data_IF_705615237996
#
_entry.id   IF_705615237996
#
_cell.length_a   1.000
_cell.length_b   1.000
_cell.length_c   1.000
_cell.angle_alpha   90.00
_cell.angle_beta   90.00
_cell.angle_gamma   90.00
#
_symmetry.space_group_name_H-M   'P 1'
#
loop_
_entity.id
_entity.type
_entity.pdbx_description
1 polymer ?
#
# COMPACT_ATOMS: atom_id res chain seq x y z
N UNK A 1 14.78 17.31 0.20
CA UNK A 1 13.71 18.07 0.08
C UNK A 1 12.77 18.32 -1.17
N UNK A 2 14.21 19.55 -1.73
CA UNK A 2 14.11 19.92 -3.30
C UNK A 2 13.81 19.24 -4.85
N UNK A 3 13.99 17.94 -4.16
CA UNK A 3 14.17 17.29 -5.64
C UNK A 3 12.35 16.69 -5.62
N UNK A 4 11.64 16.12 -4.37
CA UNK A 4 10.43 15.66 -4.20
C UNK A 4 9.36 16.48 -4.17
N UNK A 5 9.62 17.64 -4.09
CA UNK A 5 8.44 18.84 -4.06
C UNK A 5 8.51 19.74 -5.42
N UNK A 6 9.61 19.59 -6.02
CA UNK A 6 9.58 20.13 -7.39
C UNK A 6 8.65 20.05 -8.64
N UNK A 7 8.17 20.73 -9.47
CA UNK A 7 7.80 20.08 -10.90
C UNK A 7 7.91 19.12 -11.48
N UNK A 8 7.73 18.27 -12.13
CA UNK A 8 8.12 16.93 -12.52
C UNK A 8 8.99 17.24 -13.68
N UNK A 9 10.23 16.88 -13.68
CA UNK A 9 11.19 16.76 -14.82
C UNK A 9 12.16 15.67 -15.30
N UNK A 10 12.65 16.28 -16.25
CA UNK A 10 12.54 15.18 -16.87
C UNK A 10 14.40 14.19 -16.36
N UNK A 11 14.70 15.19 -15.44
CA UNK A 11 15.45 14.55 -14.55
C UNK A 11 15.56 13.74 -13.24
N UNK A 12 14.16 14.24 -12.76
CA UNK A 12 13.44 13.33 -11.77
C UNK A 12 13.00 11.87 -12.70
N UNK A 13 12.26 12.18 -14.31
CA UNK A 13 12.28 10.82 -14.48
C UNK A 13 13.85 10.00 -14.74
N UNK A 14 14.70 10.48 -15.80
CA UNK A 14 16.38 9.82 -15.34
C UNK A 14 16.64 9.05 -14.03
N UNK A 15 16.39 9.76 -13.06
CA UNK A 15 16.65 8.96 -11.66
C UNK A 15 15.82 8.30 -10.70
N UNK A 16 14.15 8.04 -11.33
CA UNK A 16 13.39 7.01 -11.25
C UNK A 16 13.49 5.42 -12.17
N UNK A 17 14.27 5.94 -13.41
CA UNK A 17 14.47 4.79 -13.94
C UNK A 17 15.96 4.43 -13.53
N UNK A 18 16.67 5.28 -13.16
CA UNK A 18 18.38 4.44 -12.77
C UNK A 18 17.84 3.50 -11.32
N UNK A 19 16.95 4.42 -10.50
CA UNK A 19 16.89 3.42 -9.04
C UNK A 19 16.46 2.31 -9.64
N UNK A 20 15.00 2.32 -10.23
CA UNK A 20 14.23 0.97 -10.90
C UNK A 20 15.50 -0.21 -11.40
N UNK A 21 16.23 0.21 -12.15
CA UNK A 21 17.33 -0.60 -12.49
C UNK A 21 18.71 -0.78 -11.69
N UNK A 22 18.61 0.00 -10.88
CA UNK A 22 19.64 -0.50 -9.43
C UNK A 22 18.91 -1.31 -8.57
N UNK A 23 17.57 -0.93 -8.40
CA UNK A 23 16.56 -2.36 -7.55
C UNK A 23 16.99 -3.37 -8.62
N UNK A 24 16.11 -3.42 -9.98
CA UNK A 24 16.00 -4.85 -10.47
C UNK A 24 17.89 -5.55 -10.82
N UNK A 25 18.67 -4.69 -10.79
CA UNK A 25 20.15 -5.14 -10.84
C UNK A 25 20.23 -6.00 -9.40
N UNK A 26 19.61 -5.43 -8.55
CA UNK A 26 19.94 -5.87 -6.50
C UNK A 26 19.31 -7.29 -6.78
N UNK A 27 18.30 -7.59 -7.36
CA UNK A 27 17.87 -9.14 -7.82
C UNK A 27 19.44 -10.02 -8.90
N UNK A 28 19.98 -9.77 -9.53
CA UNK A 28 20.44 -10.42 -10.23
C UNK A 28 21.53 -10.51 -9.77
N UNK A 29 22.44 -9.67 -8.66
CA UNK A 29 23.41 -9.92 -7.77
C UNK A 29 22.75 -10.83 -6.71
N UNK A 30 22.60 -11.90 -6.73
CA UNK A 30 22.35 -13.23 -5.86
C UNK A 30 23.89 -13.02 -5.59
N UNK A 31 24.26 -12.87 -4.34
CA UNK A 31 25.61 -13.23 -3.75
C UNK A 31 25.64 -14.32 -3.82
N UNK A 32 26.53 -15.05 -4.02
CA UNK A 32 26.78 -16.24 -3.85
C UNK A 32 27.10 -16.80 -2.03
N UNK A 33 26.15 -16.40 -1.50
CA UNK A 33 26.51 -16.67 0.20
C UNK A 33 25.10 -16.96 0.54
N UNK A 34 24.77 -18.42 0.72
CA UNK A 34 23.41 -18.77 1.97
C UNK A 34 23.12 -18.57 3.17
N UNK A 35 23.28 -17.15 3.15
CA UNK A 35 23.10 -16.46 4.70
C UNK A 35 21.37 -15.67 4.77
N UNK A 36 21.19 -16.01 5.26
CA UNK A 36 19.45 -15.34 5.22
C UNK A 36 19.55 -13.93 5.49
N UNK A 37 20.30 -13.11 5.77
CA UNK A 37 20.58 -11.83 6.06
C UNK A 37 21.04 -11.61 5.06
N UNK A 38 21.78 -12.24 3.38
CA UNK A 38 22.08 -11.37 1.97
C UNK A 38 20.81 -11.50 1.68
N UNK A 39 19.83 -12.71 1.54
CA UNK A 39 18.73 -12.43 0.49
C UNK A 39 17.98 -11.21 1.55
N UNK A 40 18.00 -11.30 2.52
CA UNK A 40 16.83 -10.12 3.36
C UNK A 40 17.49 -8.92 2.54
N UNK A 41 18.67 -8.56 2.89
CA UNK A 41 19.29 -6.93 2.29
C UNK A 41 18.76 -7.15 0.83
N UNK A 42 19.17 -7.83 -0.08
CA UNK A 42 18.92 -7.52 -1.67
C UNK A 42 17.21 -7.46 -1.57
N UNK A 43 16.23 -7.89 -0.88
CA UNK A 43 15.05 -7.89 -0.53
C UNK A 43 14.36 -6.35 -0.14
N UNK A 44 14.91 -5.70 0.83
CA UNK A 44 14.28 -5.39 1.28
C UNK A 44 15.03 -4.15 0.55
N UNK A 45 16.48 -3.58 -0.27
CA UNK A 45 16.76 -2.68 -0.95
C UNK A 45 15.46 -2.63 -2.21
N UNK A 46 15.73 -3.74 -3.02
CA UNK A 46 14.17 -3.92 -3.98
C UNK A 46 13.02 -3.55 -4.08
N UNK A 47 12.70 -4.01 -2.47
CA UNK A 47 11.24 -3.02 -2.23
C UNK A 47 11.27 -2.19 -2.06
N UNK A 48 12.17 -1.13 -1.51
CA UNK A 48 12.68 0.23 -1.76
C UNK A 48 13.42 0.80 -3.07
N UNK A 49 13.91 0.15 -3.91
CA UNK A 49 14.32 0.97 -4.83
C UNK A 49 13.18 0.99 -6.08
N UNK A 50 12.53 -0.24 -6.38
CA UNK A 50 11.40 -0.24 -7.31
C UNK A 50 10.65 0.74 -6.99
N UNK A 51 9.64 1.14 -6.19
CA UNK A 51 8.48 1.53 -6.15
C UNK A 51 8.89 3.04 -5.83
N UNK A 52 10.11 3.64 -5.33
CA UNK A 52 10.64 4.87 -5.36
C UNK A 52 10.95 5.29 -6.70
N UNK A 53 11.50 4.24 -7.13
CA UNK A 53 11.94 4.78 -8.86
C UNK A 53 10.69 5.33 -9.46
N UNK A 54 9.85 4.11 -9.42
CA UNK A 54 8.24 4.08 -10.06
C UNK A 54 7.67 5.94 -9.23
N UNK A 55 7.99 6.14 -8.52
CA UNK A 55 7.05 7.46 -8.01
C UNK A 55 7.59 8.67 -8.31
N UNK A 56 9.14 8.29 -8.74
CA UNK A 56 9.64 9.52 -9.21
C UNK A 56 9.99 9.44 -10.98
N UNK A 57 9.24 8.46 -11.97
CA UNK A 57 8.92 8.56 -12.71
C UNK A 57 7.66 9.30 -13.24
N UNK A 58 6.60 8.71 -12.14
CA UNK A 58 5.06 9.28 -12.42
C UNK A 58 5.09 10.99 -12.48
N UNK A 59 4.51 11.53 -13.76
CA UNK A 59 4.01 13.04 -13.72
C UNK A 59 2.58 13.16 -12.61
N UNK A 60 2.88 14.27 -11.37
CA UNK A 60 1.89 14.44 -10.46
C UNK A 60 0.96 15.15 -11.83
N UNK A 61 1.01 15.55 -12.12
CA UNK A 61 0.13 16.95 -13.46
C UNK A 61 -1.10 15.39 -13.50
N UNK A 62 -0.60 14.18 -14.14
CA UNK A 62 -1.23 13.50 -14.46
C UNK A 62 -2.02 12.30 -13.65
N UNK A 63 -2.16 12.12 -11.93
CA UNK A 63 -2.68 12.13 -10.88
C UNK A 63 -3.90 12.85 -11.04
N UNK A 64 -5.18 12.06 -10.98
CA UNK A 64 -6.62 12.20 -10.38
C UNK A 64 -6.08 12.95 -9.04
N UNK A 65 -6.82 14.00 -8.55
CA UNK A 65 -7.02 14.69 -7.65
C UNK A 65 -7.41 13.86 -6.53
N UNK A 66 -6.88 13.54 -5.37
CA UNK A 66 -7.29 12.32 -4.12
C UNK A 66 -8.63 12.92 -3.44
N UNK A 67 -9.64 11.91 -4.61
CA UNK A 67 -10.93 11.68 -3.80
C UNK A 67 -10.90 11.05 -2.55
N UNK A 68 -12.03 12.17 -1.50
CA UNK A 68 -12.39 11.74 -0.27
C UNK A 68 -12.06 10.46 -0.04
N UNK A 69 -12.62 9.47 -0.25
CA UNK A 69 -12.14 8.15 0.55
C UNK A 69 -10.03 7.27 0.52
N UNK A 70 -9.61 8.25 -0.79
CA UNK A 70 -8.15 8.39 -0.43
C UNK A 70 -7.23 9.05 0.41
N UNK A 71 -8.59 9.98 1.03
CA UNK A 71 -7.34 10.66 2.31
C UNK A 71 -7.54 10.27 3.62
N UNK A 72 -8.38 8.99 3.92
CA UNK A 72 -8.35 8.16 4.64
C UNK A 72 -7.64 6.96 4.58
N UNK A 73 -6.17 7.38 3.65
CA UNK A 73 -5.46 6.33 3.85
C UNK A 73 -4.69 5.19 5.07
N UNK A 74 -4.36 6.80 5.88
CA UNK A 74 -3.83 6.09 7.49
C UNK A 74 -4.89 5.73 7.95
N UNK A 75 -6.20 5.99 8.17
CA UNK A 75 -7.13 4.63 8.47
C UNK A 75 -7.46 3.49 8.49
N UNK A 76 -7.80 3.48 6.95
CA UNK A 76 -7.39 2.57 5.94
C UNK A 76 -6.27 1.69 6.68
N UNK A 77 -5.05 1.72 6.77
CA UNK A 77 -3.95 1.35 7.19
C UNK A 77 -4.00 0.93 8.89
N UNK A 78 -4.72 1.55 9.48
CA UNK A 78 -4.98 1.46 11.20
C UNK A 78 -6.74 -0.28 11.25
N UNK A 79 -7.27 -0.17 10.31
CA UNK A 79 -8.23 -1.00 10.27
C UNK A 79 -8.30 -2.28 9.26
N UNK A 80 -7.33 -2.58 7.98
CA UNK A 80 -7.47 -3.24 7.19
C UNK A 80 -7.24 -4.45 8.02
N UNK A 81 -5.79 -4.50 8.99
CA UNK A 81 -6.16 -5.82 9.29
C UNK A 81 -7.14 -6.34 10.34
N UNK A 82 -7.73 -5.78 11.23
CA UNK A 82 -8.91 -5.76 11.99
C UNK A 82 -10.01 -6.62 10.59
N UNK A 83 -10.16 -5.94 9.97
CA UNK A 83 -11.30 -5.82 8.83
C UNK A 83 -10.81 -7.35 8.42
N UNK A 84 -9.65 -7.39 7.43
CA UNK A 84 -9.35 -8.96 6.64
C UNK A 84 -9.42 -10.19 7.63
N UNK A 85 -9.01 -10.25 8.90
CA UNK A 85 -9.01 -11.40 9.79
C UNK A 85 -10.49 -11.36 10.35
N UNK A 86 -11.26 -9.94 10.94
CA UNK A 86 -12.69 -11.05 11.20
C UNK A 86 -13.24 -11.41 9.79
N UNK A 87 -13.42 -10.70 8.47
CA UNK A 87 -13.81 -11.63 7.30
C UNK A 87 -13.06 -12.60 6.89
N UNK A 88 -11.85 -13.05 6.83
CA UNK A 88 -11.11 -14.77 6.79
C UNK A 88 -11.83 -15.46 7.94
N UNK A 89 -12.33 -14.94 9.00
CA UNK A 89 -12.46 -15.90 10.80
C UNK A 89 -13.82 -15.83 9.91
N UNK A 90 -14.60 -14.64 9.99
CA UNK A 90 -16.46 -15.16 9.66
C UNK A 90 -16.48 -16.34 8.47
N UNK A 91 -15.50 -16.15 7.57
CA UNK A 91 -15.66 -16.84 6.00
C UNK A 91 -15.04 -18.31 6.34
N UNK A 92 -14.43 -18.56 7.47
CA UNK A 92 -14.12 -20.01 7.62
C UNK A 92 -15.55 -20.61 8.80
N UNK A 93 -15.69 -19.55 9.86
CA UNK A 93 -17.20 -20.23 10.28
C UNK A 93 -18.33 -20.51 9.39
N UNK A 94 -18.66 -19.71 8.38
CA UNK A 94 -19.92 -19.57 7.63
C UNK A 94 -19.40 -20.28 6.60
N UNK A 95 -18.87 -20.51 5.71
CA UNK A 95 -18.45 -20.72 4.46
C UNK A 95 -18.28 -22.72 4.51
N UNK A 96 -18.70 -23.40 3.64
CA UNK A 96 -18.19 -24.24 3.38
C UNK A 96 -16.69 -24.32 2.94
N UNK A 97 -15.84 -25.36 2.91
CA UNK A 97 -14.46 -25.22 2.87
C UNK A 97 -14.37 -25.79 1.28
N UNK A 98 -14.40 -24.92 0.41
CA UNK A 98 -14.61 -24.87 -0.76
C UNK A 98 -13.00 -23.94 -1.36
N UNK A 99 -12.26 -24.67 -1.94
CA UNK A 99 -11.70 -23.60 -2.13
C UNK A 99 -11.26 -22.42 -3.42
N UNK A 100 -12.42 -22.67 -4.52
CA UNK A 100 -13.15 -21.14 -5.06
C UNK A 100 -14.14 -20.79 -4.37
N UNK A 101 -14.32 -20.23 -3.23
CA UNK A 101 -14.61 -19.48 -2.38
C UNK A 101 -13.61 -18.91 -1.35
N UNK A 102 -12.75 -19.55 -0.60
CA UNK A 102 -11.43 -19.20 -0.37
C UNK A 102 -10.93 -17.87 -1.35
N UNK A 103 -10.68 -18.44 -2.59
CA UNK A 103 -9.80 -17.68 -3.67
C UNK A 103 -10.47 -16.38 -3.91
N UNK A 104 -11.99 -16.76 -3.93
CA UNK A 104 -12.92 -15.60 -4.27
C UNK A 104 -12.97 -14.41 -3.05
N UNK A 105 -12.69 -14.56 -1.99
CA UNK A 105 -12.67 -14.11 -0.66
C UNK A 105 -11.37 -13.33 -0.47
N UNK A 106 -10.29 -14.12 -0.99
CA UNK A 106 -9.09 -13.48 -1.33
C UNK A 106 -9.14 -12.28 -2.41
N UNK A 107 -9.53 -12.48 -3.34
CA UNK A 107 -9.53 -12.14 -4.62
C UNK A 107 -10.26 -10.12 -4.17
N UNK A 108 -11.24 -10.34 -3.60
CA UNK A 108 -12.26 -9.14 -3.40
C UNK A 108 -11.39 -8.64 -1.97
N UNK A 109 -10.89 -8.75 -0.95
CA UNK A 109 -10.74 -8.81 0.30
C UNK A 109 -10.14 -7.46 0.40
N UNK A 110 -9.35 -6.49 -0.91
CA UNK A 110 -8.72 -5.13 -0.97
C UNK A 110 -9.84 -4.59 -1.12
N UNK A 111 -11.30 -4.83 -2.12
CA UNK A 111 -12.49 -3.90 -2.13
C UNK A 111 -13.07 -3.93 -1.24
N UNK A 112 -13.38 -4.76 -0.38
CA UNK A 112 -13.97 -4.93 1.17
C UNK A 112 -13.59 -4.00 2.01
N UNK A 113 -12.10 -4.40 2.26
CA UNK A 113 -11.07 -2.98 3.07
C UNK A 113 -11.62 -1.63 3.14
N UNK A 114 -11.28 -1.73 1.66
CA UNK A 114 -11.91 -0.23 0.94
C UNK A 114 -13.43 0.19 1.51
N UNK A 115 -14.01 -0.63 1.15
CA UNK A 115 -15.75 -0.41 1.26
C UNK A 115 -16.28 -0.37 2.89
N UNK A 116 -15.93 -1.00 3.84
CA UNK A 116 -15.67 -0.94 4.93
C UNK A 116 -15.13 0.14 5.67
N UNK A 117 -14.24 0.05 5.74
CA UNK A 117 -13.25 1.45 5.89
C UNK A 117 -13.94 2.84 5.63
N UNK A 118 -14.43 2.57 4.77
CA UNK A 118 -15.17 4.29 4.50
C UNK A 118 -16.68 4.56 5.09
N UNK A 119 -17.17 3.52 4.67
CA UNK A 119 -18.61 2.90 5.94
C UNK A 119 -18.41 3.16 7.40
N UNK A 120 -16.99 2.64 7.88
CA UNK A 120 -16.69 2.73 9.21
C UNK A 120 -16.08 4.49 9.65
N UNK A 121 -15.50 5.11 8.89
CA UNK A 121 -15.21 6.17 8.58
C UNK A 121 -15.73 7.44 8.41
N UNK A 122 -17.24 6.76 8.20
CA UNK A 122 -18.33 7.81 7.77
C UNK A 122 -19.34 7.59 9.07
N UNK A 123 -19.20 6.33 9.80
CA UNK A 123 -20.17 6.53 10.85
C UNK A 123 -19.24 7.06 12.42
N UNK A 124 -17.69 6.93 12.23
CA UNK A 124 -17.15 7.40 13.09
C UNK A 124 -17.00 8.94 12.75
N UNK A 125 -16.96 9.37 11.73
CA UNK A 125 -17.42 10.83 11.88
C UNK A 125 -18.17 11.59 12.58
N UNK A 126 -19.40 10.43 11.97
CA UNK A 126 -20.87 11.56 13.10
C UNK A 126 -20.88 11.66 14.27
N UNK A 127 -20.71 10.00 14.38
CA UNK A 127 -20.31 9.66 15.80
C UNK A 127 -19.71 10.10 16.97
N UNK A 128 -18.11 10.34 16.78
CA UNK A 128 -17.11 10.46 17.37
C UNK A 128 -16.28 11.55 16.84
N UNK A 129 -16.68 12.55 16.12
CA UNK A 129 -15.86 13.62 15.49
C UNK A 129 -14.61 13.76 16.17
N UNK A 130 -13.97 13.64 17.48
CA UNK A 130 -13.11 13.45 18.35
C UNK A 130 -11.92 12.27 18.44
N UNK A 131 -12.85 11.35 18.04
CA UNK A 131 -11.73 10.41 18.30
C UNK A 131 -11.57 10.40 16.27
N UNK A 132 -12.57 10.80 15.07
CA UNK A 132 -12.25 10.78 13.99
C UNK A 132 -11.03 11.90 13.78
N UNK A 133 -10.55 12.92 14.50
CA UNK A 133 -9.42 13.78 14.55
C UNK A 133 -8.01 12.96 14.68
N UNK A 134 -8.76 12.18 15.67
CA UNK A 134 -7.10 11.66 16.33
C UNK A 134 -6.67 10.39 15.45
N UNK A 135 -7.77 9.73 15.06
CA UNK A 135 -7.36 8.93 13.74
C UNK A 135 -6.85 9.12 12.56
N UNK A 136 -7.22 10.14 11.96
CA UNK A 136 -6.83 10.93 10.79
C UNK A 136 -5.81 11.68 10.74
N UNK A 137 -5.04 12.17 11.69
CA UNK A 137 -4.11 12.91 12.29
C UNK A 137 -4.36 14.43 11.78
N UNK A 138 -5.91 14.63 11.87
CA UNK A 138 -6.43 16.14 11.53
C UNK A 138 -6.77 16.40 10.27
N UNK A 139 -6.85 15.27 9.37
CA UNK A 139 -7.17 15.76 7.82
C UNK A 139 -8.22 14.90 7.20
#
# INVERSE_FOLDING_TARGET
>A
KAVVEGVWTRKRLLVGIALMIAGCISLGTDLPGSSLGEAASVTVVYRLLVPVGLWLTVPEERLFEARDFMKNNFFLYAVHFALVRLINKTGALLLPPVPVLAFLLFFFMPLFAVVLSWLAGGLIRRLMPAVWRLLNGGR
#
